data_IF_512732758728
#
_entry.id   IF_512732758728
#
_cell.length_a   1.000
_cell.length_b   1.000
_cell.length_c   1.000
_cell.angle_alpha   90.00
_cell.angle_beta   90.00
_cell.angle_gamma   90.00
#
_symmetry.space_group_name_H-M   'P 1'
#
loop_
_entity.id
_entity.type
_entity.pdbx_description
1 polymer ?
#
# COMPACT_ATOMS: atom_id res chain seq x y z
N UNK A 1 19.58 12.45 6.71
CA UNK A 1 18.23 11.98 7.19
C UNK A 1 18.66 10.77 6.59
N UNK A 2 18.54 9.52 8.01
CA UNK A 2 18.41 8.32 7.70
C UNK A 2 17.36 8.11 7.46
N UNK A 3 16.98 7.37 6.33
CA UNK A 3 15.41 6.84 5.77
C UNK A 3 15.45 5.25 6.19
N UNK A 4 14.54 5.09 6.86
CA UNK A 4 13.94 3.64 6.96
C UNK A 4 12.54 3.11 6.19
N UNK A 5 12.82 2.44 5.32
CA UNK A 5 11.21 1.63 4.35
C UNK A 5 10.44 0.80 5.49
N UNK A 6 9.46 0.65 5.92
CA UNK A 6 8.66 0.13 6.79
C UNK A 6 7.47 -0.77 5.77
N UNK A 7 7.93 -2.32 5.18
CA UNK A 7 7.10 -2.32 4.13
C UNK A 7 6.67 -3.88 4.29
N UNK A 8 5.93 -4.66 3.47
CA UNK A 8 5.54 -6.15 2.83
C UNK A 8 6.35 -6.67 1.97
N UNK A 9 6.23 -7.64 1.99
CA UNK A 9 6.69 -8.17 1.10
C UNK A 9 6.03 -8.92 -0.50
N UNK A 10 5.34 -7.83 -1.06
CA UNK A 10 5.38 -8.05 -1.63
C UNK A 10 6.09 -6.81 -3.21
N UNK A 11 5.72 -7.88 -4.51
CA UNK A 11 6.56 -7.29 -5.27
C UNK A 11 6.17 -5.75 -5.63
N UNK A 12 5.51 -4.59 -5.34
CA UNK A 12 5.20 -3.50 -5.22
C UNK A 12 6.44 -2.73 -4.34
N UNK A 13 6.28 -3.80 -3.40
CA UNK A 13 7.45 -3.24 -1.97
C UNK A 13 8.91 -3.58 -2.67
N UNK A 14 9.14 -4.75 -3.25
CA UNK A 14 10.38 -5.14 -4.08
C UNK A 14 10.92 -3.81 -4.85
N UNK A 15 10.01 -3.53 -5.75
CA UNK A 15 10.03 -2.30 -7.17
C UNK A 15 10.80 -1.03 -6.28
N UNK A 16 10.06 -0.70 -5.21
CA UNK A 16 10.00 0.89 -4.74
C UNK A 16 11.09 0.17 -3.86
N UNK A 17 11.97 -0.43 -2.79
CA UNK A 17 13.16 -0.65 -2.20
C UNK A 17 13.89 -0.53 -3.49
N UNK A 18 14.02 -1.23 -4.68
CA UNK A 18 15.17 -0.92 -5.08
C UNK A 18 15.77 0.13 -5.86
N UNK A 19 14.42 0.79 -6.33
CA UNK A 19 14.73 1.88 -6.61
C UNK A 19 14.66 2.90 -6.02
N UNK A 20 14.50 3.17 -4.78
CA UNK A 20 14.89 3.78 -3.64
C UNK A 20 16.51 4.04 -3.00
N UNK A 21 17.26 2.72 -2.93
CA UNK A 21 18.36 2.00 -2.95
C UNK A 21 19.25 2.64 -3.86
N UNK A 22 18.82 2.32 -5.45
CA UNK A 22 19.57 2.93 -6.40
C UNK A 22 20.25 4.36 -6.50
N UNK A 23 19.19 5.01 -5.62
CA UNK A 23 18.91 6.65 -5.63
C UNK A 23 19.58 7.08 -4.48
N UNK A 24 20.02 6.20 -3.62
CA UNK A 24 20.93 6.08 -2.07
C UNK A 24 19.83 7.14 -1.44
N UNK A 25 18.43 6.79 -1.35
CA UNK A 25 17.28 7.41 -0.95
C UNK A 25 17.18 6.50 0.36
N UNK A 26 17.67 5.55 0.92
CA UNK A 26 17.17 4.59 1.57
C UNK A 26 18.91 3.94 2.29
N UNK A 27 18.50 4.00 3.67
CA UNK A 27 19.62 3.47 4.67
C UNK A 27 18.88 2.11 5.00
N UNK A 28 17.85 1.96 5.26
CA UNK A 28 17.56 0.61 5.81
C UNK A 28 15.65 -0.20 5.45
N UNK A 29 15.63 -1.22 5.45
CA UNK A 29 14.12 -2.13 4.78
C UNK A 29 14.02 -2.79 6.04
N UNK A 30 12.58 -2.37 6.68
CA UNK A 30 11.99 -3.62 7.64
C UNK A 30 10.78 -4.57 6.73
N UNK A 31 11.11 -5.44 6.56
CA UNK A 31 9.82 -6.79 5.72
C UNK A 31 9.02 -7.13 6.77
N UNK A 32 7.40 -6.89 6.59
CA UNK A 32 6.41 -7.13 7.54
C UNK A 32 6.29 -8.79 6.51
N UNK A 33 6.79 -10.04 7.53
CA UNK A 33 6.47 -11.05 6.55
C UNK A 33 5.04 -11.66 7.51
N UNK A 34 4.11 -11.12 6.77
CA UNK A 34 2.71 -11.18 7.44
C UNK A 34 2.33 -12.55 6.85
N UNK A 35 2.51 -13.61 7.03
CA UNK A 35 2.44 -15.50 7.10
C UNK A 35 1.24 -15.75 8.67
N UNK A 36 1.33 -15.14 9.71
CA UNK A 36 0.57 -15.71 10.84
C UNK A 36 -0.97 -14.91 11.04
N UNK A 37 -1.13 -13.94 10.76
CA UNK A 37 -2.35 -13.00 10.75
C UNK A 37 -3.22 -13.31 10.17
N UNK A 38 -2.86 -13.90 8.78
CA UNK A 38 -3.44 -13.75 7.50
C UNK A 38 -4.83 -15.02 7.67
N UNK A 39 -4.22 -16.27 7.81
CA UNK A 39 -4.71 -17.71 8.33
C UNK A 39 -5.55 -17.36 10.00
N UNK A 40 -5.54 -16.55 10.99
CA UNK A 40 -6.01 -16.99 12.13
C UNK A 40 -7.59 -15.62 11.81
N UNK A 41 -7.27 -14.59 10.70
CA UNK A 41 -8.08 -13.60 10.56
C UNK A 41 -9.59 -14.32 9.68
N UNK A 42 -8.46 -15.31 8.45
CA UNK A 42 -9.44 -16.41 7.88
C UNK A 42 -10.94 -16.54 9.05
N UNK A 43 -10.11 -17.87 9.63
CA UNK A 43 -10.43 -18.47 10.83
C UNK A 43 -11.86 -17.95 11.62
N UNK A 44 -11.18 -16.71 12.18
CA UNK A 44 -11.68 -15.70 13.16
C UNK A 44 -13.02 -15.61 12.60
N UNK A 45 -12.97 -14.92 10.82
CA UNK A 45 -13.60 -14.27 9.96
C UNK A 45 -14.99 -15.69 9.68
N UNK A 46 -15.07 -16.78 9.18
CA UNK A 46 -15.23 -18.06 8.89
C UNK A 46 -16.88 -18.02 10.18
N UNK A 47 -15.92 -18.09 11.88
CA UNK A 47 -16.15 -18.68 12.41
C UNK A 47 -17.35 -17.66 13.34
N UNK A 48 -17.47 -16.10 12.83
CA UNK A 48 -18.16 -15.32 13.32
C UNK A 48 -19.21 -14.78 11.77
N UNK A 49 -19.56 -15.61 10.90
CA UNK A 49 -20.47 -15.51 10.20
C UNK A 49 -21.23 -16.74 10.35
N UNK A 50 -22.67 -16.28 10.09
CA UNK A 50 -23.76 -16.86 10.06
C UNK A 50 -23.59 -18.35 8.94
N UNK A 51 -23.88 -19.24 9.32
CA UNK A 51 -23.81 -20.59 8.82
C UNK A 51 -24.31 -20.92 7.44
N UNK A 52 -25.45 -19.80 7.23
CA UNK A 52 -26.37 -19.33 5.81
C UNK A 52 -25.00 -18.43 4.44
N UNK A 53 -24.09 -17.56 5.34
CA UNK A 53 -23.37 -16.97 4.12
C UNK A 53 -21.66 -17.40 4.16
N UNK A 54 -21.60 -18.58 4.97
CA UNK A 54 -20.29 -18.94 4.75
C UNK A 54 -19.83 -19.64 3.22
N UNK A 55 -20.82 -20.24 2.83
CA UNK A 55 -20.76 -20.29 1.36
C UNK A 55 -19.94 -19.06 0.04
N UNK A 56 -20.62 -17.60 0.90
CA UNK A 56 -20.78 -16.21 0.42
C UNK A 56 -19.18 -16.26 0.08
N UNK A 57 -18.77 -16.13 2.11
CA UNK A 57 -17.56 -15.95 2.37
C UNK A 57 -16.28 -16.70 1.89
N UNK A 58 -16.63 -18.16 1.42
CA UNK A 58 -15.56 -18.78 0.68
C UNK A 58 -15.28 -18.65 -0.82
N UNK A 59 -16.39 -18.13 -1.35
CA UNK A 59 -16.01 -17.18 -2.96
C UNK A 59 -15.88 -15.78 -2.36
N UNK A 60 -15.75 -15.41 -1.95
CA UNK A 60 -14.86 -14.10 -1.29
C UNK A 60 -13.67 -14.48 -1.18
N UNK A 61 -13.16 -15.17 -0.67
CA UNK A 61 -12.07 -15.27 -0.34
C UNK A 61 -11.21 -16.05 -1.68
N UNK A 62 -11.90 -16.85 -2.30
CA UNK A 62 -11.42 -17.35 -3.66
C UNK A 62 -11.26 -16.12 -4.49
N UNK A 63 -12.16 -15.41 -4.53
CA UNK A 63 -12.15 -14.29 -5.69
C UNK A 63 -11.27 -13.74 -5.69
N UNK A 64 -10.96 -13.15 -3.92
CA UNK A 64 -9.72 -12.45 -3.78
C UNK A 64 -7.81 -13.02 -3.80
N UNK A 65 -8.02 -14.18 -3.32
CA UNK A 65 -6.98 -14.86 -4.00
C UNK A 65 -6.31 -15.45 -5.50
N UNK A 66 -7.77 -15.71 -6.52
CA UNK A 66 -7.28 -15.32 -7.81
C UNK A 66 -7.02 -13.97 -8.13
N UNK A 67 -7.99 -12.80 -7.81
CA UNK A 67 -7.35 -11.63 -8.20
C UNK A 67 -6.14 -11.25 -7.82
N UNK A 68 -5.60 -11.75 -6.82
CA UNK A 68 -4.24 -11.50 -6.12
C UNK A 68 -3.37 -11.77 -6.83
N UNK A 69 -3.45 -13.61 -7.39
CA UNK A 69 -2.37 -14.23 -7.87
C UNK A 69 -2.38 -12.89 -9.31
N UNK A 70 -3.45 -13.17 -9.92
CA UNK A 70 -2.96 -12.75 -11.41
C UNK A 70 -2.44 -11.07 -11.14
N UNK A 71 -2.66 -10.24 -10.10
CA UNK A 71 -1.92 -9.24 -10.12
C UNK A 71 -0.40 -9.60 -9.75
N UNK A 72 -0.22 -10.53 -8.69
CA UNK A 72 1.04 -10.99 -8.51
C UNK A 72 2.29 -11.30 -9.89
N UNK A 73 1.38 -12.20 -10.48
CA UNK A 73 1.98 -12.63 -12.28
C UNK A 73 2.03 -11.32 -12.80
N UNK A 74 1.11 -10.10 -13.70
CA UNK A 74 1.12 -8.90 -14.15
C UNK A 74 2.23 -8.28 -13.61
N UNK A 75 2.58 -7.82 -11.79
CA UNK A 75 2.91 -7.15 -11.22
C UNK A 75 4.96 -7.45 -12.02
N UNK A 76 5.18 -9.23 -11.63
CA UNK A 76 6.29 -9.50 -11.91
C UNK A 76 6.48 -9.35 -13.11
N UNK A 77 5.66 -10.17 -14.62
CA UNK A 77 6.17 -9.87 -15.46
C UNK A 77 6.26 -8.87 -16.07
N UNK A 78 5.53 -7.56 -15.83
CA UNK A 78 5.28 -6.23 -16.42
C UNK A 78 6.08 -5.07 -15.71
N UNK A 79 6.49 -4.88 -14.39
CA UNK A 79 7.67 -4.37 -13.67
C UNK A 79 8.36 -4.82 -13.14
N UNK A 80 8.58 -6.11 -12.72
CA UNK A 80 9.59 -6.75 -11.95
C UNK A 80 11.01 -7.03 -12.93
N UNK A 81 10.37 -8.12 -13.80
CA UNK A 81 11.53 -8.61 -14.85
C UNK A 81 11.58 -7.76 -15.53
N UNK A 82 11.32 -6.76 -16.23
CA UNK A 82 11.88 -5.61 -17.31
C UNK A 82 12.86 -4.72 -16.36
N UNK A 83 12.76 -4.48 -15.11
CA UNK A 83 13.67 -3.93 -14.33
C UNK A 83 14.34 -4.36 -13.82
N UNK A 84 14.94 -5.70 -13.81
CA UNK A 84 15.84 -6.69 -13.50
C UNK A 84 15.70 -7.16 -11.31
N UNK A 85 14.67 -6.85 -11.84
CA UNK A 85 14.46 -6.67 -9.98
C UNK A 85 13.81 -8.18 -9.46
N UNK A 86 14.53 -9.08 -8.91
CA UNK A 86 13.83 -10.66 -8.33
C UNK A 86 13.92 -10.41 -6.79
N UNK A 87 14.54 -9.76 -5.93
CA UNK A 87 14.87 -9.84 -4.43
C UNK A 87 14.47 -8.53 -4.15
N UNK A 88 14.41 -8.17 -2.70
CA UNK A 88 15.17 -6.62 -2.42
C UNK A 88 16.71 -6.79 -2.30
N UNK A 89 17.43 -5.28 -2.24
CA UNK A 89 18.69 -5.19 -2.18
C UNK A 89 18.92 -6.05 -1.60
N UNK A 90 20.83 -6.39 -1.46
CA UNK A 90 21.05 -7.01 -0.21
C UNK A 90 22.64 -6.10 0.02
N UNK A 91 22.52 -4.80 -0.87
CA UNK A 91 23.79 -3.47 0.01
C UNK A 91 23.06 -2.78 1.22
N UNK A 92 21.81 -3.33 1.33
CA UNK A 92 21.17 -2.18 2.57
C UNK A 92 21.10 -2.85 3.98
N UNK A 93 20.72 -2.26 5.34
CA UNK A 93 20.30 -3.05 6.29
C UNK A 93 19.17 -3.49 6.00
N UNK A 94 18.88 -4.84 5.47
CA UNK A 94 17.45 -5.46 5.83
C UNK A 94 17.00 -6.55 7.14
N UNK A 95 15.96 -6.01 7.43
CA UNK A 95 15.22 -7.08 8.72
C UNK A 95 14.36 -7.41 7.85
N UNK A 96 13.93 -8.72 8.84
CA UNK A 96 12.39 -9.19 8.90
C UNK A 96 11.76 -9.15 9.99
N UNK A 97 10.64 -8.51 10.24
CA UNK A 97 9.63 -9.15 11.65
C UNK A 97 8.25 -9.86 10.95
N UNK A 98 7.18 -9.88 12.18
CA UNK A 98 6.34 -10.82 11.71
C UNK A 98 5.17 -9.77 12.06
N UNK A 99 5.64 -8.74 12.35
CA UNK A 99 4.53 -7.65 12.88
C UNK A 99 5.09 -6.15 12.69
N UNK A 100 4.95 -5.59 12.17
CA UNK A 100 5.24 -4.02 12.04
C UNK A 100 5.14 -3.12 13.33
N UNK A 101 4.11 -3.64 13.85
CA UNK A 101 3.88 -3.02 15.55
C UNK A 101 4.32 -3.96 16.48
N UNK A 102 5.14 -5.07 16.04
CA UNK A 102 5.61 -5.52 17.13
C UNK A 102 6.94 -5.20 17.89
N UNK A 103 7.51 -5.62 19.19
CA UNK A 103 8.65 -5.66 19.82
C UNK A 103 9.85 -5.24 19.03
N UNK A 104 9.64 -6.69 18.37
CA UNK A 104 11.41 -6.87 17.69
C UNK A 104 11.39 -5.71 16.68
N UNK A 105 10.53 -5.49 15.77
CA UNK A 105 10.29 -4.55 15.21
C UNK A 105 10.54 -2.69 15.76
N UNK A 106 9.86 -2.56 16.73
CA UNK A 106 10.21 -1.43 17.36
C UNK A 106 11.16 -1.40 18.07
N UNK A 107 12.33 -2.48 18.60
CA UNK A 107 13.69 -2.47 18.88
C UNK A 107 14.63 -2.50 18.10
N UNK A 108 14.45 -2.66 16.56
CA UNK A 108 14.87 -1.79 15.32
C UNK A 108 15.32 -0.96 15.11
N UNK A 109 13.66 -0.54 14.98
CA UNK A 109 13.73 1.36 14.53
C UNK A 109 14.24 2.21 15.36
N UNK A 110 14.23 1.67 16.93
CA UNK A 110 15.04 2.44 17.87
C UNK A 110 16.78 2.77 17.82
N UNK A 111 17.27 0.71 17.37
CA UNK A 111 18.57 1.25 17.42
C UNK A 111 18.83 1.90 15.88
N UNK A 112 18.32 1.71 14.78
CA UNK A 112 18.45 2.91 13.38
C UNK A 112 18.00 4.35 13.63
N UNK A 113 17.42 4.17 14.84
CA UNK A 113 17.49 5.71 14.91
C UNK A 113 16.75 6.93 13.78
N UNK A 114 15.69 6.28 12.40
CA UNK A 114 15.38 6.89 11.75
C UNK A 114 14.51 8.51 11.84
N UNK A 115 15.25 9.20 11.12
CA UNK A 115 14.66 10.60 10.98
C UNK A 115 13.33 10.48 9.88
N UNK A 116 13.48 9.82 9.37
CA UNK A 116 12.14 9.40 8.02
C UNK A 116 11.95 8.01 7.84
N UNK A 117 10.44 7.59 8.54
CA UNK A 117 9.95 6.38 8.45
C UNK A 117 8.95 6.55 6.88
N UNK A 118 9.21 5.61 5.94
CA UNK A 118 8.01 5.64 5.01
C UNK A 118 7.37 4.03 5.00
N UNK A 119 6.39 3.60 5.11
CA UNK A 119 5.14 3.00 5.20
C UNK A 119 4.46 2.85 3.76
N UNK A 120 4.56 1.63 3.52
CA UNK A 120 3.94 0.65 2.01
C UNK A 120 3.47 -0.54 2.93
N UNK A 121 2.09 -0.90 2.82
CA UNK A 121 1.33 -2.13 2.77
C UNK A 121 1.18 -2.66 4.03
N UNK A 122 1.74 -2.14 4.82
CA UNK A 122 1.99 -3.04 6.74
C UNK A 122 0.67 -3.33 6.90
N UNK A 123 0.71 -3.82 8.23
CA UNK A 123 -0.40 -4.02 9.26
C UNK A 123 -0.15 -2.20 9.54
N UNK A 124 -1.23 -1.91 10.57
CA UNK A 124 -2.10 -0.78 10.91
C UNK A 124 -0.90 -0.81 12.46
N UNK A 125 0.04 0.28 12.46
CA UNK A 125 1.12 0.80 13.29
C UNK A 125 0.23 1.27 14.45
N UNK A 126 0.78 0.75 15.61
CA UNK A 126 0.81 1.10 16.72
C UNK A 126 1.41 2.60 17.22
N UNK A 127 0.70 3.50 18.07
CA UNK A 127 1.45 5.05 18.37
C UNK A 127 2.78 4.96 18.39
N UNK A 128 3.71 3.62 19.24
CA UNK A 128 4.63 3.91 19.48
C UNK A 128 5.77 3.44 18.50
N UNK A 129 5.10 2.82 17.17
CA UNK A 129 5.77 2.93 15.99
C UNK A 129 6.17 4.33 15.04
N UNK A 130 4.71 5.20 14.99
CA UNK A 130 4.33 6.27 14.63
C UNK A 130 5.44 6.97 15.02
N UNK A 131 5.47 7.23 16.38
CA UNK A 131 6.50 8.29 16.82
C UNK A 131 7.80 8.19 16.84
N UNK A 132 8.22 6.80 16.25
CA UNK A 132 9.68 6.53 16.54
C UNK A 132 10.60 7.15 15.24
N UNK A 133 10.23 7.94 14.59
CA UNK A 133 10.76 8.63 13.59
C UNK A 133 11.40 10.32 14.24
N UNK A 134 12.33 10.74 14.13
CA UNK A 134 12.48 12.18 14.63
C UNK A 134 12.31 13.40 13.90
N UNK A 135 11.62 13.16 12.46
CA UNK A 135 10.93 13.86 11.65
C UNK A 135 9.44 13.49 11.14
N UNK A 136 9.44 12.79 10.37
CA UNK A 136 8.65 12.20 9.64
C UNK A 136 8.26 10.59 9.27
N UNK A 137 6.72 10.44 9.73
CA UNK A 137 6.43 8.77 9.57
C UNK A 137 5.55 9.20 8.09
N UNK A 138 5.20 8.42 7.03
CA UNK A 138 4.87 8.65 5.88
C UNK A 138 4.23 7.45 5.46
N UNK A 139 3.10 7.49 4.99
CA UNK A 139 2.75 6.48 4.35
C UNK A 139 2.68 6.62 2.87
N UNK A 140 2.65 5.51 1.72
CA UNK A 140 2.14 5.76 0.43
C UNK A 140 1.05 4.90 0.61
N UNK A 141 -0.27 5.70 -0.05
CA UNK A 141 -1.40 5.33 -0.03
C UNK A 141 -1.45 4.94 -1.44
N UNK A 142 -2.09 4.13 -2.21
CA UNK A 142 -2.14 4.24 -3.99
C UNK A 142 -3.55 4.11 -4.04
N UNK A 143 -3.87 4.96 -3.38
CA UNK A 143 -5.42 6.16 -3.93
C UNK A 143 -5.05 7.65 -3.41
N UNK A 144 -6.36 8.04 -4.13
CA UNK A 144 -6.92 9.37 -3.60
C UNK A 144 -7.72 10.00 -2.64
N UNK A 145 -6.99 10.13 -1.63
CA UNK A 145 -7.36 10.90 -0.39
C UNK A 145 -7.66 12.15 -0.64
N UNK A 146 -9.11 12.46 0.25
CA UNK A 146 -9.95 11.89 1.05
C UNK A 146 -10.45 10.47 0.98
N UNK A 147 -10.92 10.36 -0.74
CA UNK A 147 -11.67 9.56 -0.99
C UNK A 147 -10.71 7.92 -0.91
N UNK A 148 -11.41 6.73 -1.72
CA UNK A 148 -10.91 5.57 -1.64
C UNK A 148 -9.96 5.56 -0.54
N UNK A 149 -10.14 5.53 0.93
CA UNK A 149 -9.30 5.11 2.08
C UNK A 149 -9.60 3.68 1.81
N UNK A 150 -8.19 3.36 2.85
CA UNK A 150 -7.89 2.04 3.39
C UNK A 150 -7.70 1.02 1.97
N UNK A 151 -8.03 -0.11 1.70
CA UNK A 151 -7.64 -1.36 0.92
C UNK A 151 -8.14 -1.28 -0.79
N UNK A 152 -7.43 -1.61 -2.07
CA UNK A 152 -8.34 -1.89 -3.27
C UNK A 152 -8.57 -0.21 -3.91
N UNK A 153 -8.04 0.51 -3.55
CA UNK A 153 -8.54 2.06 -3.75
C UNK A 153 -8.83 2.34 -5.51
N UNK A 154 -7.68 1.40 -6.21
CA UNK A 154 -7.71 1.51 -7.72
C UNK A 154 -9.12 0.31 -8.22
N UNK A 155 -9.40 -0.44 -7.93
CA UNK A 155 -10.59 -1.15 -7.47
C UNK A 155 -11.98 -0.53 -7.66
N UNK A 156 -11.83 0.17 -6.49
CA UNK A 156 -13.17 0.89 -6.49
C UNK A 156 -13.32 2.31 -7.26
N UNK A 157 -12.35 2.97 -7.29
CA UNK A 157 -12.24 4.49 -8.10
C UNK A 157 -13.10 3.72 -9.52
N UNK A 158 -12.10 2.41 -9.52
CA UNK A 158 -12.22 2.03 -11.52
C UNK A 158 -13.49 0.98 -11.10
N UNK A 159 -14.25 0.21 -10.55
CA UNK A 159 -15.40 -0.38 -10.41
C UNK A 159 -16.70 1.08 -10.57
N UNK A 160 -16.22 2.21 -9.43
CA UNK A 160 -17.28 3.08 -9.20
C UNK A 160 -17.21 4.36 -10.91
N UNK A 161 -16.32 4.04 -12.05
CA UNK A 161 -16.43 5.42 -12.87
C UNK A 161 -15.65 6.33 -12.30
N UNK A 162 -15.52 6.74 -11.49
CA UNK A 162 -14.76 7.76 -10.94
C UNK A 162 -12.91 7.84 -11.64
N UNK A 163 -12.69 7.70 -12.81
CA UNK A 163 -11.23 7.83 -13.03
C UNK A 163 -10.63 8.78 -12.50
N UNK A 164 -11.19 10.17 -12.28
CA UNK A 164 -10.48 11.14 -12.00
C UNK A 164 -9.80 11.16 -10.82
N UNK A 165 -10.37 9.77 -9.72
CA UNK A 165 -9.98 9.38 -8.59
C UNK A 165 -8.38 8.58 -8.05
N UNK A 166 -8.20 8.12 -9.77
CA UNK A 166 -7.31 7.23 -9.85
C UNK A 166 -5.74 7.56 -9.63
N UNK A 167 -4.87 6.83 -8.57
CA UNK A 167 -3.71 7.72 -8.16
C UNK A 167 -3.22 7.55 -6.72
N UNK A 168 -1.97 8.28 -6.25
CA UNK A 168 -1.66 7.91 -5.06
C UNK A 168 -1.43 8.81 -4.28
N UNK A 169 -1.75 9.32 -3.11
CA UNK A 169 -1.43 10.10 -1.80
C UNK A 169 -0.04 9.49 -1.27
N UNK A 170 0.63 10.28 -0.83
CA UNK A 170 1.93 10.07 0.72
C UNK A 170 0.93 11.19 1.55
N UNK A 171 0.80 10.42 2.67
CA UNK A 171 0.47 11.59 3.55
C UNK A 171 1.06 11.04 4.82
N UNK A 172 1.11 12.12 5.86
CA UNK A 172 2.04 11.76 7.24
C UNK A 172 0.68 10.73 8.07
N UNK A 173 1.62 9.93 8.57
CA UNK A 173 0.78 8.97 9.09
C UNK A 173 0.42 9.44 10.60
N UNK A 174 -0.57 8.86 10.92
CA UNK A 174 -1.41 9.30 11.91
C UNK A 174 -2.30 8.05 12.73
N UNK A 175 -2.85 7.98 13.93
CA UNK A 175 -3.57 7.02 14.07
C UNK A 175 -4.44 5.93 13.44
N UNK A 176 -5.43 6.82 12.37
CA UNK A 176 -6.05 6.78 11.14
C UNK A 176 -5.87 5.69 10.18
N UNK A 177 -7.11 5.22 9.38
CA UNK A 177 -7.06 4.09 8.25
C UNK A 177 -6.90 5.69 7.18
N UNK A 178 -5.61 6.08 7.02
CA UNK A 178 -5.39 7.02 5.65
C UNK A 178 -5.88 8.29 5.89
N UNK A 179 -5.96 8.97 7.35
CA UNK A 179 -6.50 10.39 7.83
C UNK A 179 -5.56 11.20 7.57
N UNK A 180 -4.20 10.91 7.82
CA UNK A 180 -3.43 11.97 7.87
C UNK A 180 -3.36 12.64 6.80
N UNK A 181 -2.52 13.94 7.40
CA UNK A 181 -2.25 15.33 5.83
C UNK A 181 -1.86 15.33 4.58
N UNK A 182 -2.01 15.33 3.81
CA UNK A 182 -1.08 15.35 2.77
C UNK A 182 0.30 15.53 2.40
N UNK A 183 0.85 15.33 2.31
CA UNK A 183 2.85 15.34 1.82
C UNK A 183 2.44 16.12 0.14
N UNK A 184 2.08 14.90 -0.07
CA UNK A 184 2.25 15.01 -2.11
C UNK A 184 1.24 13.99 -2.65
N UNK A 185 0.71 14.54 -3.86
CA UNK A 185 -0.85 13.59 -4.81
C UNK A 185 -0.74 13.49 -5.84
N UNK A 186 -0.65 12.72 -6.54
CA UNK A 186 -0.82 12.43 -7.78
C UNK A 186 -1.67 11.81 -8.64
N UNK A 187 -1.93 12.45 -9.94
CA UNK A 187 -3.62 11.16 -10.32
C UNK A 187 -2.73 10.82 -11.51
N UNK A 188 -3.61 9.27 -11.73
CA UNK A 188 -3.30 8.82 -12.67
C UNK A 188 -4.18 8.79 -13.93
N UNK A 189 -3.10 9.45 -15.46
CA UNK A 189 -4.47 8.98 -16.54
C UNK A 189 -4.79 7.91 -16.77
N UNK A 190 -5.86 7.49 -16.78
CA UNK A 190 -6.55 6.13 -17.42
C UNK A 190 -7.07 6.15 -18.53
N UNK A 191 -6.27 5.48 -19.85
CA UNK A 191 -6.95 5.14 -20.88
C UNK A 191 -7.89 3.90 -20.96
N UNK A 192 -8.00 4.25 -22.46
CA UNK A 192 -9.66 3.17 -22.57
C UNK A 192 -9.17 1.59 -22.51
N UNK A 193 -7.94 1.33 -23.02
CA UNK A 193 -7.54 -0.01 -23.64
C UNK A 193 -6.66 -0.19 -22.03
N UNK A 194 -6.96 0.26 -20.78
CA UNK A 194 -6.52 0.23 -19.49
C UNK A 194 -7.05 -0.71 -18.87
N UNK A 195 -6.17 -1.73 -18.23
CA UNK A 195 -6.70 -2.80 -17.67
C UNK A 195 -6.65 -2.84 -16.21
N UNK A 196 -7.64 -3.34 -14.97
CA UNK A 196 -7.08 -2.89 -13.74
C UNK A 196 -5.55 -3.70 -13.04
N UNK A 197 -5.01 -4.27 -14.02
CA UNK A 197 -3.62 -4.73 -13.42
C UNK A 197 -2.65 -3.80 -14.17
N UNK A 198 -2.95 -3.24 -15.24
CA UNK A 198 -2.22 -2.28 -16.03
C UNK A 198 -1.80 -0.78 -14.84
N UNK A 199 -3.50 -0.64 -14.43
CA UNK A 199 -3.87 0.37 -13.46
C UNK A 199 -2.90 0.49 -12.52
N UNK A 200 -2.91 -0.52 -12.06
CA UNK A 200 -1.98 -1.05 -10.45
C UNK A 200 -0.75 -0.72 -11.02
N UNK A 201 0.09 -1.51 -11.66
CA UNK A 201 1.56 -1.20 -12.32
C UNK A 201 1.49 -0.08 -12.74
N UNK A 202 0.98 1.62 -12.99
CA UNK A 202 1.02 2.61 -13.56
C UNK A 202 1.57 3.11 -12.27
N UNK A 203 0.36 2.85 -11.24
CA UNK A 203 0.32 3.80 -9.69
C UNK A 203 1.47 3.30 -9.11
N UNK A 204 1.88 1.78 -8.78
CA UNK A 204 3.00 1.77 -8.42
C UNK A 204 4.32 2.41 -9.13
N UNK A 205 4.24 2.86 -10.06
CA UNK A 205 5.66 3.96 -10.55
C UNK A 205 4.95 5.20 -10.32
N UNK A 206 3.92 5.88 -10.73
CA UNK A 206 3.69 6.72 -9.89
C UNK A 206 3.81 6.83 -8.14
N UNK A 207 3.73 5.84 -7.53
CA UNK A 207 4.08 6.06 -6.10
C UNK A 207 5.61 6.28 -5.43
N UNK A 208 6.34 5.23 -6.65
CA UNK A 208 7.79 5.58 -6.79
C UNK A 208 8.31 7.09 -7.24
N UNK A 209 7.65 7.62 -8.27
CA UNK A 209 8.09 9.10 -8.69
C UNK A 209 7.77 9.74 -7.18
N UNK A 210 6.37 9.72 -6.59
CA UNK A 210 5.65 10.72 -6.13
C UNK A 210 7.21 10.72 -4.38
N UNK A 211 7.21 9.08 -3.80
CA UNK A 211 7.92 9.36 -2.83
C UNK A 211 9.62 9.64 -2.76
N UNK A 212 10.16 9.81 -4.10
CA UNK A 212 11.22 10.02 -4.23
C UNK A 212 11.52 11.45 -4.13
N UNK A 213 10.32 12.48 -4.54
CA UNK A 213 10.41 13.96 -4.58
C UNK A 213 10.18 14.40 -2.67
N UNK A 214 8.83 13.43 -2.59
CA UNK A 214 9.05 13.69 -0.97
C UNK A 214 9.96 13.64 -0.27
N UNK A 215 10.86 12.52 -0.39
CA UNK A 215 12.35 12.25 0.50
C UNK A 215 13.00 13.40 0.16
N UNK A 216 12.73 14.21 -1.23
CA UNK A 216 13.95 15.11 -0.83
C UNK A 216 13.79 16.34 -0.95
N UNK A 217 12.25 17.14 -0.78
CA UNK A 217 11.41 17.86 -0.04
C UNK A 217 11.83 17.28 1.31
N UNK A 218 11.30 16.15 2.26
CA UNK A 218 11.97 15.99 3.47
C UNK A 218 13.54 16.42 4.14
N UNK A 219 14.18 16.12 3.29
CA UNK A 219 15.55 16.33 3.56
C UNK A 219 15.99 18.15 3.93
N UNK A 220 14.99 18.75 2.59
CA UNK A 220 15.03 20.52 2.93
C UNK A 220 14.10 21.05 4.09
N UNK A 221 13.62 19.96 4.82
CA UNK A 221 12.36 20.52 5.77
C UNK A 221 11.09 21.22 5.15
N UNK A 222 10.88 20.95 3.87
CA UNK A 222 10.06 22.02 2.84
C UNK A 222 8.74 21.17 2.93
N UNK A 223 8.46 20.18 3.60
CA UNK A 223 7.58 18.60 3.14
C UNK A 223 6.12 19.15 3.56
N UNK A 224 5.49 19.50 2.56
CA UNK A 224 3.99 19.93 2.71
C UNK A 224 3.01 18.98 3.99
N UNK A 225 2.09 19.98 4.42
CA UNK A 225 0.99 19.36 5.09
C UNK A 225 -0.19 19.76 5.07
N UNK A 226 -1.22 19.24 3.82
CA UNK A 226 -2.17 19.68 3.41
C UNK A 226 -3.18 18.98 4.14
N UNK A 227 -3.88 19.93 5.16
CA UNK A 227 -5.13 18.96 5.97
C UNK A 227 -6.22 18.38 4.68
N UNK A 228 -6.54 16.94 4.72
CA UNK A 228 -8.13 16.53 4.49
C UNK A 228 -9.38 17.45 4.60
N UNK A 229 -10.02 16.98 3.48
CA UNK A 229 -11.21 17.37 4.11
C UNK A 229 -12.34 16.49 4.71
N UNK A 230 -13.36 16.43 5.14
CA UNK A 230 -14.19 15.58 5.92
C UNK A 230 -14.84 14.92 5.15
N UNK A 231 -14.63 13.94 4.54
CA UNK A 231 -15.81 12.88 3.73
C UNK A 231 -16.29 11.91 4.72
N UNK A 232 -17.75 11.66 4.89
CA UNK A 232 -18.16 10.35 5.59
C UNK A 232 -18.09 8.86 4.83
N UNK A 233 -18.48 8.88 3.61
CA UNK A 233 -18.32 7.93 2.39
C UNK A 233 -16.86 7.48 1.73
N UNK A 234 -15.74 7.58 2.59
CA UNK A 234 -14.15 7.57 2.01
C UNK A 234 -13.90 6.29 1.98
N UNK A 235 -14.16 4.93 3.17
CA UNK A 235 -13.33 4.21 3.67
C UNK A 235 -14.22 2.84 2.76
N UNK A 236 -12.90 2.05 2.17
CA UNK A 236 -13.60 0.86 1.15
C UNK A 236 -12.65 -0.42 1.90
N UNK A 237 -13.74 -1.53 1.79
CA UNK A 237 -13.09 -2.91 2.56
C UNK A 237 -12.30 -3.71 1.12
N UNK A 238 -11.97 -4.66 1.11
CA UNK A 238 -11.53 -5.88 0.65
C UNK A 238 -13.02 -6.09 -0.56
N UNK A 239 -12.45 -6.09 -1.75
CA UNK A 239 -14.41 -6.33 -2.31
C UNK A 239 -14.45 -7.85 -2.50
N UNK A 240 -16.01 -8.30 -2.27
CA UNK A 240 -16.58 -8.97 -2.61
C UNK A 240 -16.73 -9.82 -3.67
N UNK A 241 -17.03 -11.29 -4.04
CA UNK A 241 -17.25 -11.73 -5.30
C UNK A 241 -18.45 -11.22 -6.19
N UNK A 242 -18.86 -10.82 -5.32
CA UNK A 242 -20.23 -9.77 -6.24
C UNK A 242 -20.22 -8.19 -6.44
N UNK A 243 -19.16 -7.38 -5.80
CA UNK A 243 -18.32 -6.33 -6.35
C UNK A 243 -17.48 -6.74 -7.77
N UNK A 244 -16.78 -8.28 -7.87
CA UNK A 244 -16.05 -7.84 -8.87
C UNK A 244 -17.16 -8.56 -10.14
N UNK A 245 -18.35 -9.21 -9.75
CA UNK A 245 -19.46 -9.69 -10.71
C UNK A 245 -20.25 -8.52 -11.27
N UNK A 246 -20.66 -7.73 -10.38
CA UNK A 246 -21.07 -5.91 -10.54
C UNK A 246 -19.77 -5.50 -11.27
N UNK A 247 -18.93 -5.38 -11.14
CA UNK A 247 -17.76 -4.53 -12.16
C UNK A 247 -17.82 -4.86 -13.30
N UNK A 248 -18.11 -6.71 -13.61
CA UNK A 248 -17.58 -7.27 -14.57
C UNK A 248 -18.87 -6.90 -15.73
N UNK A 249 -20.09 -7.62 -14.98
CA UNK A 249 -21.14 -7.52 -15.80
C UNK A 249 -21.74 -5.64 -16.43
N UNK A 250 -20.91 -4.60 -15.49
CA UNK A 250 -21.31 -3.29 -15.98
C UNK A 250 -20.80 -2.56 -16.84
N UNK A 251 -19.65 -3.65 -17.70
CA UNK A 251 -18.44 -3.04 -17.98
C UNK A 251 -18.63 -4.33 -19.62
N UNK A 252 -19.28 -5.06 -19.37
CA UNK A 252 -19.67 -6.21 -20.47
C UNK A 252 -20.74 -5.30 -21.40
N UNK A 253 -21.51 -4.26 -21.11
CA UNK A 253 -22.61 -3.63 -21.80
C UNK A 253 -22.71 -2.62 -22.42
N UNK A 254 -21.54 -2.11 -22.45
CA UNK A 254 -21.20 -0.81 -23.85
C UNK A 254 -20.21 -1.51 -24.57
#
# INVERSE_FOLDING_TARGET
MKTVFLTNNSGPAKFITNNLHIKGLLDATIIEDGSAKKTTKIIREIKSTSWKRIPEKILDLFTIWIYSQLTKRYIEKHLLKPNNIEEFPTEIDLHRVKNASGSQCLSILKSLEPELIIVFGTSILKPEVLSIAKRYTLNIHGGIVPKYRNVHSDFWAVSKKDFTNIGTSIIHLDPGIDTGDIAMQGLLKVNSDDTLFSIKKKNVELSLQLIIQTIEMAKTGNLPKTRQSKLIDSFYKTPSFVDFFRWFTSNTKS
#
